data_IF_422661039645
#
_entry.id   IF_422661039645
#
_cell.length_a   1.000
_cell.length_b   1.000
_cell.length_c   1.000
_cell.angle_alpha   90.00
_cell.angle_beta   90.00
_cell.angle_gamma   90.00
#
_symmetry.space_group_name_H-M   'P 1'
#
loop_
_entity.id
_entity.type
_entity.pdbx_description
1 polymer ?
#
# COMPACT_ATOMS: atom_id res chain seq x y z
N UNK A 1 1.23 18.19 -13.39
CA UNK A 1 0.63 19.24 -12.10
C UNK A 1 1.92 18.37 -11.13
N UNK A 2 3.22 18.94 -10.98
CA UNK A 2 4.26 17.86 -10.72
C UNK A 2 5.43 19.09 -9.76
N UNK A 3 4.26 20.58 -9.54
CA UNK A 3 5.13 21.86 -8.63
C UNK A 3 5.59 21.32 -7.39
N UNK A 4 6.50 21.41 -6.77
CA UNK A 4 7.30 21.80 -5.78
C UNK A 4 6.88 21.01 -4.42
N UNK A 5 6.55 19.99 -4.50
CA UNK A 5 7.16 18.61 -2.42
C UNK A 5 8.82 19.09 -2.76
N UNK A 6 9.33 19.56 -1.78
CA UNK A 6 10.48 19.07 -1.18
C UNK A 6 10.79 17.78 -0.88
N UNK A 7 11.98 16.66 -0.77
CA UNK A 7 11.88 15.57 -0.49
C UNK A 7 11.83 15.65 0.54
N UNK A 8 11.51 14.88 1.70
CA UNK A 8 11.13 14.12 2.64
C UNK A 8 9.86 15.03 3.45
N UNK A 9 9.48 16.01 2.40
CA UNK A 9 8.10 16.49 2.91
C UNK A 9 6.83 15.07 2.81
N UNK A 10 5.88 15.52 3.91
CA UNK A 10 4.89 14.58 3.96
C UNK A 10 3.83 15.11 2.89
N UNK A 11 3.40 14.36 2.15
CA UNK A 11 2.02 14.53 1.35
C UNK A 11 0.91 13.88 2.01
N UNK A 12 -0.11 14.04 2.02
CA UNK A 12 -1.31 13.57 1.70
C UNK A 12 -2.33 13.38 0.51
N UNK A 13 -2.37 11.92 0.12
CA UNK A 13 -2.79 11.49 -1.06
C UNK A 13 -4.32 10.98 -0.71
N UNK A 14 -5.42 11.39 -1.21
CA UNK A 14 -6.42 11.13 -1.61
C UNK A 14 -7.22 10.67 -2.91
N UNK A 15 -7.62 9.21 -2.56
CA UNK A 15 -8.59 8.78 -3.74
C UNK A 15 -9.92 9.08 -4.10
N UNK A 16 -9.69 10.11 -5.13
CA UNK A 16 -11.09 10.88 -5.55
C UNK A 16 -12.10 9.71 -6.29
N UNK A 17 -11.64 9.05 -7.34
CA UNK A 17 -12.51 8.57 -7.91
C UNK A 17 -12.33 6.78 -8.18
N UNK A 18 -13.16 6.48 -8.08
CA UNK A 18 -12.86 4.37 -8.62
C UNK A 18 -11.82 4.33 -9.57
N UNK A 19 -10.60 3.62 -9.60
CA UNK A 19 -9.39 3.28 -10.69
C UNK A 19 -10.12 1.64 -10.94
N UNK A 20 -10.32 1.99 -12.09
CA UNK A 20 -10.93 1.34 -13.33
C UNK A 20 -9.53 0.10 -13.68
N UNK A 21 -8.55 0.69 -14.29
CA UNK A 21 -7.61 -0.50 -14.25
C UNK A 21 -6.65 -0.95 -13.51
N UNK A 22 -6.49 -2.49 -13.66
CA UNK A 22 -5.52 -3.30 -12.61
C UNK A 22 -4.02 -2.17 -12.56
N UNK A 23 -3.76 -1.90 -13.01
CA UNK A 23 -2.33 -1.36 -13.64
C UNK A 23 -2.08 -0.05 -12.48
N UNK A 24 -3.14 0.70 -12.64
CA UNK A 24 -2.94 1.95 -11.87
C UNK A 24 -3.52 1.88 -10.22
N UNK A 25 -4.03 0.65 -10.33
CA UNK A 25 -4.52 0.16 -9.05
C UNK A 25 -3.30 -0.44 -8.39
N UNK A 26 -2.61 -1.15 -8.83
CA UNK A 26 -1.40 -2.14 -8.43
C UNK A 26 -0.31 -0.86 -8.16
N UNK A 27 -0.01 0.69 -8.59
CA UNK A 27 0.81 1.43 -8.58
C UNK A 27 -0.08 2.66 -7.61
N UNK A 28 -0.97 2.65 -7.40
CA UNK A 28 -1.95 3.54 -5.74
C UNK A 28 -1.60 2.54 -4.64
N UNK A 29 -1.92 1.29 -4.46
CA UNK A 29 -1.79 -0.08 -4.18
C UNK A 29 -0.09 0.43 -3.27
N UNK A 30 0.88 0.61 -4.27
CA UNK A 30 2.34 0.44 -3.77
C UNK A 30 2.81 1.66 -3.30
N UNK A 31 2.05 2.92 -3.56
CA UNK A 31 2.08 3.96 -3.17
C UNK A 31 1.69 4.48 -1.55
N UNK A 32 0.90 3.29 -1.49
CA UNK A 32 0.11 3.33 -0.13
C UNK A 32 0.25 2.59 1.00
N UNK A 33 1.19 1.31 0.45
CA UNK A 33 2.12 0.46 1.18
C UNK A 33 3.80 1.41 1.34
N UNK A 34 3.84 2.46 1.29
CA UNK A 34 4.93 3.34 1.51
C UNK A 34 4.67 4.35 3.20
N UNK A 35 3.14 4.32 3.19
CA UNK A 35 2.64 4.83 4.61
C UNK A 35 3.23 4.28 5.73
N UNK A 36 4.10 4.83 6.62
CA UNK A 36 4.00 4.29 7.91
C UNK A 36 3.51 3.20 8.73
N UNK A 37 2.26 3.52 8.49
CA UNK A 37 1.00 3.57 9.48
C UNK A 37 0.34 1.89 8.66
N UNK A 38 0.07 1.42 7.35
CA UNK A 38 0.10 0.86 6.27
C UNK A 38 0.94 -0.30 6.70
N UNK A 39 2.73 -0.02 6.76
CA UNK A 39 3.77 -0.90 6.69
C UNK A 39 3.21 -1.14 8.03
N UNK A 40 3.21 -0.71 8.98
CA UNK A 40 2.87 -1.14 10.57
C UNK A 40 1.78 -2.41 10.80
N UNK A 41 0.62 -2.06 10.18
CA UNK A 41 -0.51 -3.20 9.82
C UNK A 41 -0.22 -4.15 9.05
N UNK A 42 0.44 -4.22 8.26
CA UNK A 42 0.90 -4.95 7.00
C UNK A 42 1.93 -5.90 7.99
N UNK A 43 2.99 -5.41 9.07
CA UNK A 43 3.86 -6.26 9.61
C UNK A 43 2.90 -6.77 10.73
N UNK A 44 1.93 -6.50 11.38
CA UNK A 44 1.46 -6.92 11.97
C UNK A 44 0.61 -8.09 12.32
N UNK A 45 -0.26 -7.90 11.09
CA UNK A 45 -1.02 -8.94 9.86
C UNK A 45 0.25 -10.20 9.59
N UNK A 46 1.07 -9.80 9.55
CA UNK A 46 2.14 -11.15 9.02
C UNK A 46 2.19 -11.76 10.21
N UNK A 47 2.78 -10.85 11.44
CA UNK A 47 3.12 -11.61 12.59
C UNK A 47 2.21 -12.67 13.12
N UNK A 48 0.71 -12.27 12.85
CA UNK A 48 -0.80 -13.10 13.69
C UNK A 48 -1.10 -14.07 12.65
N UNK A 49 -0.64 -14.32 10.89
CA UNK A 49 -0.70 -14.98 10.21
C UNK A 49 0.30 -16.15 10.56
N UNK A 50 1.70 -15.70 10.63
CA UNK A 50 2.86 -16.83 11.24
C UNK A 50 2.72 -17.37 12.55
N UNK A 51 1.87 -16.83 13.36
CA UNK A 51 1.43 -17.44 14.67
C UNK A 51 0.02 -18.03 14.74
N UNK A 52 -0.41 -18.17 13.98
CA UNK A 52 -1.98 -18.66 13.55
C UNK A 52 -2.04 -19.96 12.55
N UNK A 53 -0.96 -20.17 12.13
CA UNK A 53 -0.14 -21.18 10.87
C UNK A 53 -0.75 -22.71 11.22
N UNK A 54 -1.83 -23.10 10.59
CA UNK A 54 -1.79 -24.67 11.06
C UNK A 54 -0.62 -25.10 10.27
N UNK A 55 0.28 -26.29 10.91
CA UNK A 55 0.85 -26.47 10.51
C UNK A 55 0.79 -28.40 10.48
N UNK A 56 0.64 -29.11 9.42
CA UNK A 56 -0.12 -30.47 9.09
C UNK A 56 1.10 -31.64 9.04
N UNK A 57 1.16 -32.58 9.54
CA UNK A 57 2.13 -33.50 9.15
C UNK A 57 1.64 -34.90 7.85
N UNK A 58 2.86 -34.58 6.95
CA UNK A 58 2.94 -35.58 6.09
C UNK A 58 4.18 -36.22 5.63
N UNK A 59 4.48 -37.74 6.10
CA UNK A 59 5.51 -38.06 5.97
C UNK A 59 6.48 -37.47 6.81
N UNK A 60 6.09 -37.75 8.14
CA UNK A 60 7.01 -37.26 9.04
C UNK A 60 7.27 -35.92 9.26
N UNK A 61 7.24 -34.91 8.16
CA UNK A 61 7.93 -33.39 8.08
C UNK A 61 6.29 -32.88 8.62
N UNK A 62 6.58 -31.84 9.20
CA UNK A 62 6.09 -30.08 9.32
C UNK A 62 5.41 -29.88 7.61
N UNK A 63 4.61 -29.71 7.48
CA UNK A 63 3.87 -29.11 6.61
C UNK A 63 3.05 -27.66 6.41
N UNK A 64 3.65 -26.62 6.56
CA UNK A 64 2.92 -25.37 6.95
C UNK A 64 1.62 -25.04 5.94
N UNK A 65 0.14 -25.13 6.16
CA UNK A 65 -1.05 -24.46 5.31
C UNK A 65 -0.74 -22.78 4.88
N UNK A 66 -0.79 -22.71 3.91
CA UNK A 66 -0.55 -21.30 3.23
C UNK A 66 -1.55 -20.78 3.58
N UNK A 67 -1.35 -19.52 3.88
CA UNK A 67 -2.80 -18.69 4.42
C UNK A 67 -2.57 -16.88 3.29
N UNK A 68 -3.34 -17.00 3.15
CA UNK A 68 -3.55 -15.30 2.27
C UNK A 68 -2.67 -14.84 3.02
N UNK A 69 -2.36 -13.65 2.45
CA UNK A 69 -1.76 -12.07 3.44
C UNK A 69 -3.49 -11.08 3.44
N UNK A 70 -3.02 -10.39 4.69
CA UNK A 70 -3.94 -9.39 4.82
C UNK A 70 -3.88 -8.50 3.73
N UNK A 71 -5.06 -7.70 3.36
CA UNK A 71 -5.19 -6.59 2.04
C UNK A 71 -5.44 -5.31 3.11
N UNK A 72 -4.41 -4.28 3.56
CA UNK A 72 -4.58 -3.08 4.43
C UNK A 72 -5.22 -2.18 3.05
N UNK A 73 -4.03 -2.27 2.51
CA UNK A 73 -4.02 -1.05 1.32
C UNK A 73 -5.19 -1.42 0.58
N UNK A 74 -6.12 -0.50 0.42
CA UNK A 74 -7.43 -0.43 -0.37
C UNK A 74 -7.26 0.95 -1.29
N UNK A 75 -6.92 0.92 -2.83
CA UNK A 75 -7.24 2.02 -3.49
C UNK A 75 -8.44 1.94 -3.66
N UNK A 76 -9.68 2.37 -2.63
CA UNK A 76 -11.00 2.59 -3.17
C UNK A 76 -11.14 4.13 -3.13
N UNK A 77 -12.21 4.74 -3.68
CA UNK A 77 -12.63 5.99 -3.77
C UNK A 77 -12.75 6.35 -2.10
N UNK A 78 -12.42 7.89 -1.87
CA UNK A 78 -12.24 8.25 -0.77
C UNK A 78 -10.93 8.46 0.53
N UNK A 79 -10.54 7.27 0.13
CA UNK A 79 -9.26 6.65 1.00
C UNK A 79 -7.93 7.97 0.69
N UNK A 80 -7.91 7.95 2.04
CA UNK A 80 -6.80 8.98 2.41
C UNK A 80 -5.07 8.33 2.81
N UNK A 81 -4.24 8.68 2.36
CA UNK A 81 -3.15 8.02 3.30
C UNK A 81 -1.72 9.13 3.03
N UNK A 82 -0.87 8.78 3.91
CA UNK A 82 -0.01 9.90 3.84
C UNK A 82 1.57 9.43 4.07
N UNK A 83 2.39 9.74 2.78
CA UNK A 83 4.02 9.42 2.48
C UNK A 83 4.41 10.34 2.52
N UNK A 84 6.20 10.35 2.93
CA UNK A 84 6.98 11.20 2.86
C UNK A 84 7.51 10.98 1.39
N UNK A 85 7.34 12.51 0.49
CA UNK A 85 7.72 12.41 -0.62
C UNK A 85 8.50 12.64 -0.79
N UNK A 86 9.41 11.63 -1.66
CA UNK A 86 10.82 11.36 -2.63
C UNK A 86 10.46 11.79 -4.08
N UNK A 87 11.46 12.20 -4.99
CA UNK A 87 11.87 12.31 -6.39
C UNK A 87 11.62 11.21 -7.17
N UNK A 88 12.15 10.13 -6.55
CA UNK A 88 11.91 8.58 -7.20
C UNK A 88 10.41 8.62 -7.66
N UNK A 89 9.47 8.80 -6.41
CA UNK A 89 8.11 8.41 -7.17
C UNK A 89 7.08 9.22 -7.47
N UNK A 90 8.03 10.47 -8.12
CA UNK A 90 7.20 11.66 -9.10
C UNK A 90 6.53 10.67 -10.24
N UNK A 91 7.29 10.52 -11.14
CA UNK A 91 7.24 9.05 -12.21
C UNK A 91 5.52 8.80 -11.74
N UNK A 92 5.75 8.43 -10.39
CA UNK A 92 4.39 7.01 -10.18
C UNK A 92 3.38 7.72 -9.76
N UNK A 93 3.40 9.05 -9.14
CA UNK A 93 1.88 9.92 -8.91
C UNK A 93 2.02 10.41 -9.60
N UNK A 94 2.86 11.36 -10.89
CA UNK A 94 2.44 11.88 -12.21
C UNK A 94 1.45 10.64 -13.48
N UNK A 95 1.75 9.23 -13.21
CA UNK A 95 0.71 8.03 -13.93
C UNK A 95 -0.78 8.31 -13.47
N UNK A 96 -0.55 8.06 -12.18
CA UNK A 96 -2.28 8.05 -11.10
C UNK A 96 -2.43 9.66 -10.95
N UNK A 97 -1.99 10.72 -11.29
CA UNK A 97 -2.28 11.79 -10.74
C UNK A 97 -4.08 12.22 -10.90
N UNK A 98 -4.44 12.03 -12.55
CA UNK A 98 -5.85 12.04 -12.10
C UNK A 98 -6.76 11.29 -11.49
N UNK A 99 -6.61 10.60 -10.50
CA UNK A 99 -7.01 9.46 -9.54
C UNK A 99 -7.16 10.72 -8.64
N UNK A 100 -5.94 11.37 -7.89
CA UNK A 100 -5.22 11.66 -6.84
C UNK A 100 -5.59 12.98 -6.61
N UNK A 101 -6.40 13.41 -5.38
CA UNK A 101 -5.95 14.59 -4.73
C UNK A 101 -4.86 14.67 -4.05
N UNK A 102 -3.87 15.63 -4.09
CA UNK A 102 -2.56 15.59 -3.50
C UNK A 102 -1.95 16.77 -2.70
N UNK A 103 -2.15 17.23 -1.57
CA UNK A 103 -2.32 17.91 -0.59
C UNK A 103 -1.16 18.26 0.38
N UNK A 104 -0.24 19.08 0.69
CA UNK A 104 0.50 19.06 1.90
C UNK A 104 -0.06 18.43 3.04
N UNK A 105 0.68 17.34 3.52
CA UNK A 105 -0.10 16.93 5.14
C UNK A 105 0.38 17.67 6.31
#
# INVERSE_FOLDING_TARGET
MSQSFKPGQNIRCTVTRSIRTPDDRDTVMRLMRLDPDIKRGLKKAQERRLATLVVRGRGGRPWPTRRPSSKIARAEAGESWTIPYTPLLARDIASVASYLKIEAA
#
